data_IF_980048924381
#
_entry.id   IF_980048924381
#
_cell.length_a   1.000
_cell.length_b   1.000
_cell.length_c   1.000
_cell.angle_alpha   90.00
_cell.angle_beta   90.00
_cell.angle_gamma   90.00
#
_symmetry.space_group_name_H-M   'P 1'
#
loop_
_entity.id
_entity.type
_entity.pdbx_description
1 polymer ?
#
# COMPACT_ATOMS: atom_id res chain seq x y z
N UNK A 1 -16.94 16.08 -44.83
CA UNK A 1 -16.99 16.49 -43.18
C UNK A 1 -16.74 17.76 -42.73
N UNK A 2 -17.70 18.71 -42.65
CA UNK A 2 -17.53 19.83 -41.96
C UNK A 2 -16.74 20.21 -40.73
N UNK A 3 -15.73 21.17 -41.19
CA UNK A 3 -14.92 21.68 -39.65
C UNK A 3 -15.42 21.21 -38.43
N UNK A 4 -16.34 21.72 -37.93
CA UNK A 4 -17.53 21.28 -36.96
C UNK A 4 -17.49 19.82 -36.47
N UNK A 5 -17.94 18.90 -37.57
CA UNK A 5 -18.24 17.77 -37.11
C UNK A 5 -16.86 17.08 -37.06
N UNK A 6 -15.82 17.43 -37.59
CA UNK A 6 -14.09 17.58 -37.43
C UNK A 6 -13.83 17.72 -35.91
N UNK A 7 -14.28 18.64 -35.56
CA UNK A 7 -14.18 19.17 -34.37
C UNK A 7 -14.38 18.36 -32.98
N UNK A 8 -16.09 18.27 -33.50
CA UNK A 8 -17.00 17.05 -32.43
C UNK A 8 -16.22 15.73 -32.65
N UNK A 9 -15.53 15.22 -33.01
CA UNK A 9 -14.61 13.80 -33.27
C UNK A 9 -13.60 13.98 -32.30
N UNK A 10 -12.81 15.22 -32.29
CA UNK A 10 -11.56 14.94 -32.01
C UNK A 10 -11.84 15.57 -30.57
N UNK A 11 -12.55 15.93 -29.72
CA UNK A 11 -13.04 16.18 -28.87
C UNK A 11 -13.59 15.43 -27.94
N UNK A 12 -14.77 14.20 -29.07
CA UNK A 12 -14.86 13.02 -28.28
C UNK A 12 -13.48 11.84 -27.98
N UNK A 13 -12.88 11.88 -29.08
CA UNK A 13 -12.12 11.17 -29.02
C UNK A 13 -11.12 11.50 -27.83
N UNK A 14 -10.67 12.42 -27.60
CA UNK A 14 -9.85 13.28 -26.39
C UNK A 14 -10.80 12.92 -24.48
N UNK A 15 -11.89 13.41 -25.08
CA UNK A 15 -12.80 13.31 -23.91
C UNK A 15 -12.95 12.15 -23.27
N UNK A 16 -13.46 10.92 -23.96
CA UNK A 16 -14.06 9.86 -23.59
C UNK A 16 -12.78 8.80 -22.77
N UNK A 17 -11.47 8.82 -23.36
CA UNK A 17 -10.48 8.19 -22.57
C UNK A 17 -10.25 9.04 -21.19
N UNK A 18 -10.61 10.16 -21.15
CA UNK A 18 -10.49 11.15 -19.66
C UNK A 18 -11.64 10.46 -18.80
N UNK A 19 -12.30 11.07 -19.50
CA UNK A 19 -14.13 10.43 -19.12
C UNK A 19 -13.65 9.22 -17.90
N UNK A 20 -13.47 8.15 -18.87
CA UNK A 20 -13.82 6.69 -18.19
C UNK A 20 -12.45 6.09 -17.09
N UNK A 21 -10.92 7.34 -17.23
CA UNK A 21 -10.25 7.47 -16.47
C UNK A 21 -10.84 7.95 -14.90
N UNK A 22 -11.52 8.76 -15.43
CA UNK A 22 -11.91 9.48 -14.48
C UNK A 22 -12.49 8.80 -13.32
N UNK A 23 -13.56 8.17 -14.34
CA UNK A 23 -15.26 7.39 -13.49
C UNK A 23 -14.46 6.48 -13.08
N UNK A 24 -13.38 5.79 -13.47
CA UNK A 24 -12.90 4.49 -13.05
C UNK A 24 -12.29 5.07 -11.36
N UNK A 25 -11.91 6.52 -11.80
CA UNK A 25 -11.28 6.90 -10.34
C UNK A 25 -12.03 6.92 -9.35
N UNK A 26 -13.10 7.63 -9.29
CA UNK A 26 -14.18 7.89 -8.59
C UNK A 26 -14.66 6.36 -7.80
N UNK A 27 -14.87 5.59 -8.54
CA UNK A 27 -14.94 4.15 -8.28
C UNK A 27 -13.88 3.26 -7.56
N UNK A 28 -12.75 3.40 -7.79
CA UNK A 28 -11.75 2.50 -6.94
C UNK A 28 -10.83 3.52 -5.81
N UNK A 29 -10.82 5.29 -5.81
CA UNK A 29 -10.24 5.59 -5.06
C UNK A 29 -11.00 5.35 -3.72
N UNK A 30 -10.64 4.98 -2.42
CA UNK A 30 -10.99 4.66 -1.28
C UNK A 30 -11.18 6.03 -0.43
N UNK A 31 -11.21 6.90 -0.81
CA UNK A 31 -11.34 8.25 -0.13
C UNK A 31 -12.63 9.00 -0.29
N UNK A 32 -12.86 8.63 -1.65
CA UNK A 32 -14.46 8.33 -2.41
C UNK A 32 -15.76 7.75 -1.93
N UNK A 33 -15.03 6.28 -1.38
CA UNK A 33 -16.40 5.56 -1.05
C UNK A 33 -17.02 6.25 0.50
N UNK A 34 -18.26 6.79 -0.02
CA UNK A 34 -19.28 6.72 1.02
C UNK A 34 -18.83 5.43 2.59
N UNK A 35 -18.70 5.75 3.64
CA UNK A 35 -18.62 5.15 4.63
C UNK A 35 -19.21 3.98 4.63
N UNK A 36 -19.06 2.24 4.57
CA UNK A 36 -19.62 1.25 3.74
C UNK A 36 -20.43 1.24 5.40
N UNK A 37 -21.70 1.05 5.70
CA UNK A 37 -22.49 0.88 6.90
C UNK A 37 -21.67 -0.26 7.30
N UNK A 38 -21.26 -0.50 8.42
CA UNK A 38 -20.22 -1.86 9.12
C UNK A 38 -21.08 -3.00 9.51
N UNK A 39 -21.98 -3.38 8.16
CA UNK A 39 -23.18 -4.49 7.77
C UNK A 39 -22.98 -5.47 6.91
N UNK A 40 -21.84 -6.50 7.08
CA UNK A 40 -21.86 -7.67 6.91
C UNK A 40 -20.10 -8.18 7.84
N UNK A 41 -20.12 -8.98 8.47
CA UNK A 41 -19.03 -9.70 8.27
C UNK A 41 -18.04 -10.72 7.75
N UNK A 42 -17.82 -10.00 6.55
CA UNK A 42 -17.40 -10.78 5.36
C UNK A 42 -16.25 -11.47 5.77
N UNK A 43 -16.20 -13.06 5.04
CA UNK A 43 -15.54 -14.31 5.67
C UNK A 43 -14.27 -13.92 6.20
N UNK A 44 -13.82 -13.76 7.08
CA UNK A 44 -12.13 -13.77 7.39
C UNK A 44 -11.54 -14.94 6.22
N UNK A 45 -10.66 -14.03 5.06
CA UNK A 45 -9.44 -15.03 4.49
C UNK A 45 -9.86 -16.12 4.26
N UNK A 46 -10.72 -16.51 3.11
CA UNK A 46 -10.21 -17.93 2.42
C UNK A 46 -9.22 -17.57 1.14
N UNK A 47 -8.04 -18.39 1.44
CA UNK A 47 -7.23 -18.63 0.42
C UNK A 47 -6.58 -17.20 -0.17
N UNK A 48 -5.75 -16.46 0.49
CA UNK A 48 -5.66 -15.18 0.20
C UNK A 48 -4.22 -15.31 -0.25
N UNK A 49 -4.13 -13.98 -1.29
CA UNK A 49 -2.58 -13.70 -1.09
C UNK A 49 -2.20 -12.26 -0.83
N UNK A 50 -1.80 -12.58 0.34
CA UNK A 50 -1.27 -11.24 1.02
C UNK A 50 -0.11 -10.91 1.07
N UNK A 51 0.64 -9.64 0.68
CA UNK A 51 1.79 -9.11 0.69
C UNK A 51 1.81 -8.59 2.11
N UNK A 52 3.04 -7.93 2.17
CA UNK A 52 3.94 -7.37 3.41
C UNK A 52 4.97 -6.71 3.54
N UNK A 53 4.95 -5.18 3.23
CA UNK A 53 6.15 -4.58 3.23
C UNK A 53 6.88 -4.75 4.40
N UNK A 54 8.14 -4.89 4.55
CA UNK A 54 9.01 -4.64 5.49
C UNK A 54 9.90 -3.14 5.22
N UNK A 55 10.35 -2.68 6.31
CA UNK A 55 10.51 -0.94 6.06
C UNK A 55 11.82 -0.65 6.65
N UNK A 56 12.63 -1.90 7.00
CA UNK A 56 13.95 -1.87 8.05
C UNK A 56 14.08 -1.24 9.45
N UNK A 57 14.37 -1.81 9.77
CA UNK A 57 15.19 -1.72 11.60
C UNK A 57 13.78 -1.42 12.41
N UNK A 58 13.15 -0.53 12.76
CA UNK A 58 12.21 -0.48 13.63
C UNK A 58 10.86 -0.91 13.09
N UNK A 59 10.40 -0.56 12.11
CA UNK A 59 9.01 -0.59 11.08
C UNK A 59 9.31 -2.20 10.77
N UNK A 60 10.46 -2.54 10.88
CA UNK A 60 10.29 -4.11 10.40
C UNK A 60 10.20 -4.78 11.97
N UNK A 61 10.39 -4.53 12.39
CA UNK A 61 10.24 -4.75 14.49
C UNK A 61 8.42 -4.94 14.65
N UNK A 62 8.16 -3.47 14.23
CA UNK A 62 6.71 -3.40 14.25
C UNK A 62 5.73 -4.14 13.39
N UNK A 63 5.99 -4.07 12.33
CA UNK A 63 5.29 -5.02 11.06
C UNK A 63 5.51 -6.60 12.06
N UNK A 64 6.72 -7.28 12.32
CA UNK A 64 6.81 -8.82 12.68
C UNK A 64 6.30 -9.08 14.01
N UNK A 65 6.07 -7.85 14.99
CA UNK A 65 5.02 -8.21 15.95
C UNK A 65 3.67 -8.06 15.89
N UNK A 66 3.55 -7.33 14.94
CA UNK A 66 1.83 -6.87 14.69
C UNK A 66 1.16 -8.52 13.94
N UNK A 67 2.08 -8.52 12.87
CA UNK A 67 1.88 -10.40 12.15
C UNK A 67 2.13 -11.36 13.31
N UNK A 68 2.97 -11.54 14.43
CA UNK A 68 2.78 -12.51 14.83
C UNK A 68 1.54 -12.37 15.90
N UNK A 69 0.51 -11.40 15.89
CA UNK A 69 -0.67 -11.84 16.63
C UNK A 69 -1.33 -12.21 15.87
N UNK A 70 -1.54 -12.17 14.00
CA UNK A 70 -2.43 -12.73 13.28
C UNK A 70 -2.51 -13.80 13.02
N UNK A 71 -3.70 -14.63 12.98
CA UNK A 71 -4.01 -16.28 12.35
C UNK A 71 -3.61 -15.97 10.70
N UNK A 72 -2.59 -16.43 10.35
CA UNK A 72 -1.80 -16.71 9.25
C UNK A 72 -2.17 -17.85 8.37
N UNK A 73 -2.34 -18.84 8.91
CA UNK A 73 -2.26 -20.46 8.45
C UNK A 73 -2.47 -20.43 7.48
N UNK A 74 -3.90 -19.68 6.86
CA UNK A 74 -4.69 -20.41 5.46
C UNK A 74 -3.87 -18.99 4.23
N UNK A 75 -2.74 -18.42 4.20
CA UNK A 75 -2.31 -17.19 3.64
C UNK A 75 -1.36 -17.49 3.09
N UNK A 76 -1.05 -17.53 1.85
CA UNK A 76 -0.20 -17.36 0.93
C UNK A 76 0.48 -15.72 1.14
N UNK A 77 1.66 -15.73 1.44
CA UNK A 77 2.74 -14.33 1.58
C UNK A 77 3.03 -14.17 0.66
N UNK A 78 3.74 -13.31 0.25
CA UNK A 78 4.57 -12.06 -0.15
C UNK A 78 5.19 -11.26 0.35
N UNK A 79 6.49 -11.82 0.91
CA UNK A 79 7.05 -10.22 1.52
C UNK A 79 7.90 -9.43 0.79
N UNK A 80 7.91 -8.20 1.02
CA UNK A 80 8.09 -7.81 0.21
C UNK A 80 9.23 -6.45 0.94
N UNK A 81 10.45 -6.24 0.51
CA UNK A 81 11.91 -5.90 1.35
C UNK A 81 12.67 -4.67 0.89
N UNK A 82 13.52 -3.95 1.66
CA UNK A 82 14.24 -3.06 1.05
C UNK A 82 15.76 -4.06 0.21
N UNK A 83 16.10 -4.12 -0.64
CA UNK A 83 17.18 -4.65 -1.34
C UNK A 83 18.67 -3.94 -0.26
N UNK A 84 19.67 -5.14 -0.18
CA UNK A 84 20.50 -4.66 0.94
C UNK A 84 20.00 -5.03 2.67
N UNK A 85 18.90 -4.85 2.46
CA UNK A 85 18.13 -5.46 3.98
C UNK A 85 18.21 -6.92 4.43
N UNK A 86 19.52 -7.52 4.69
CA UNK A 86 19.50 -9.02 4.92
C UNK A 86 18.76 -8.99 6.18
N UNK A 87 18.83 -8.22 7.19
CA UNK A 87 18.64 -8.18 8.33
C UNK A 87 16.71 -8.47 8.70
N UNK A 88 16.21 -7.86 7.82
CA UNK A 88 14.70 -7.87 7.50
C UNK A 88 14.14 -9.12 6.73
N UNK A 89 14.86 -9.59 5.61
CA UNK A 89 14.38 -11.24 4.95
C UNK A 89 15.02 -11.72 5.97
N UNK A 90 16.25 -12.25 6.94
CA UNK A 90 16.19 -13.04 7.64
C UNK A 90 15.47 -13.44 8.80
N UNK A 91 14.37 -12.32 9.14
CA UNK A 91 13.46 -12.50 10.19
C UNK A 91 12.40 -12.76 9.13
N UNK A 92 12.10 -12.38 8.14
CA UNK A 92 10.73 -12.93 7.61
C UNK A 92 11.10 -14.44 6.82
N UNK A 93 12.25 -14.76 6.66
CA UNK A 93 12.82 -16.57 6.41
C UNK A 93 12.33 -17.08 8.14
N UNK A 94 12.37 -16.33 8.90
CA UNK A 94 12.45 -16.78 10.40
C UNK A 94 11.29 -17.35 10.71
N UNK A 95 10.48 -16.35 10.27
CA UNK A 95 9.09 -16.64 10.39
C UNK A 95 8.51 -17.50 9.83
N UNK A 96 8.83 -17.60 8.28
CA UNK A 96 8.24 -18.69 7.55
C UNK A 96 8.61 -19.84 7.82
N UNK A 97 9.94 -19.80 8.45
CA UNK A 97 10.75 -21.53 8.73
C UNK A 97 9.82 -22.13 10.23
N UNK A 98 9.46 -21.14 10.40
CA UNK A 98 8.53 -21.54 11.94
C UNK A 98 6.95 -22.04 11.80
N UNK A 99 6.43 -21.53 10.64
CA UNK A 99 5.40 -21.56 10.31
C UNK A 99 5.42 -22.74 9.51
N UNK A 100 5.91 -23.77 9.07
CA UNK A 100 6.41 -24.79 8.03
C UNK A 100 5.65 -24.13 6.73
N UNK A 101 6.17 -23.15 6.06
CA UNK A 101 5.30 -22.57 4.75
C UNK A 101 6.33 -21.47 3.69
N UNK A 102 6.06 -22.03 2.79
CA UNK A 102 6.69 -21.16 1.19
C UNK A 102 6.11 -19.87 1.18
N UNK A 103 6.82 -18.92 0.94
CA UNK A 103 6.91 -17.79 0.85
C UNK A 103 7.68 -17.02 -0.54
N UNK A 104 7.10 -15.70 -0.69
CA UNK A 104 7.69 -14.85 -2.27
C UNK A 104 8.46 -13.88 -1.49
N UNK A 105 10.01 -13.82 -1.98
CA UNK A 105 10.42 -12.48 -1.42
C UNK A 105 10.38 -11.33 -2.34
N UNK A 106 10.16 -10.37 -2.61
CA UNK A 106 10.47 -9.63 -3.55
C UNK A 106 11.11 -8.17 -3.18
N UNK A 107 12.57 -7.97 -3.71
CA UNK A 107 13.35 -7.17 -2.91
C UNK A 107 13.33 -6.02 -3.97
N UNK A 108 13.27 -4.78 -3.42
CA UNK A 108 12.83 -3.17 -3.75
C UNK A 108 13.84 -1.90 -3.32
N UNK A 109 14.22 -1.38 -4.26
CA UNK A 109 15.15 0.08 -3.88
C UNK A 109 14.91 0.53 -2.51
N UNK A 110 15.11 1.14 -1.72
CA UNK A 110 14.45 1.89 -0.92
C UNK A 110 14.31 3.86 -1.88
N UNK A 111 13.54 3.75 -1.07
CA UNK A 111 12.93 5.32 -1.34
C UNK A 111 13.47 6.76 -1.16
N UNK A 112 14.20 6.52 0.39
CA UNK A 112 14.63 7.38 0.88
C UNK A 112 15.57 7.06 1.48
N UNK A 113 16.84 7.45 2.05
CA UNK A 113 17.88 6.75 3.25
C UNK A 113 17.24 7.49 4.52
N UNK A 114 17.90 7.27 5.79
CA UNK A 114 17.53 7.94 6.80
C UNK A 114 18.00 9.51 6.82
N UNK A 115 17.56 10.11 7.39
CA UNK A 115 18.14 11.70 7.18
C UNK A 115 17.81 12.37 6.16
N UNK A 116 17.44 11.42 4.97
CA UNK A 116 17.79 12.06 3.52
C UNK A 116 16.54 13.13 3.40
N UNK A 117 17.33 14.49 3.28
CA UNK A 117 16.28 15.73 2.80
C UNK A 117 15.28 15.35 2.02
N UNK A 118 13.77 15.74 1.75
CA UNK A 118 12.86 15.23 1.05
C UNK A 118 13.12 15.84 -0.49
N UNK A 119 13.64 17.13 -0.75
CA UNK A 119 13.98 17.15 -1.76
C UNK A 119 15.11 16.46 -2.99
N UNK A 120 16.02 16.02 -1.97
CA UNK A 120 16.72 15.14 -2.40
C UNK A 120 16.19 13.62 -2.79
N UNK A 121 14.98 13.35 -1.84
CA UNK A 121 14.91 12.07 -2.07
C UNK A 121 13.77 11.61 -3.33
N UNK A 122 13.57 12.85 -4.43
CA UNK A 122 12.45 12.98 -5.12
C UNK A 122 13.45 11.83 -6.42
N UNK A 123 14.64 12.07 -6.70
CA UNK A 123 15.22 10.89 -7.96
C UNK A 123 15.46 9.95 -7.46
N UNK A 124 15.72 9.25 -5.85
CA UNK A 124 15.57 7.93 -5.37
C UNK A 124 14.26 7.50 -5.49
N UNK A 125 13.73 8.17 -4.88
CA UNK A 125 11.84 7.70 -4.86
C UNK A 125 11.45 7.59 -6.57
N UNK A 126 11.63 8.12 -7.25
CA UNK A 126 11.43 7.89 -9.04
C UNK A 126 12.16 6.64 -9.17
N UNK A 127 13.02 6.46 -8.61
CA UNK A 127 14.16 5.40 -9.22
C UNK A 127 13.69 4.10 -8.62
N UNK A 128 12.98 4.23 -7.23
CA UNK A 128 12.70 3.23 -6.75
C UNK A 128 11.39 2.76 -6.81
N UNK A 129 10.33 3.53 -7.68
CA UNK A 129 9.21 3.46 -8.30
C UNK A 129 9.30 2.67 -9.55
N UNK A 130 9.85 3.40 -10.02
CA UNK A 130 10.19 2.46 -11.37
C UNK A 130 10.72 0.91 -11.37
N UNK A 131 11.98 1.10 -10.61
CA UNK A 131 12.49 -0.69 -10.61
C UNK A 131 11.15 -1.55 -10.00
N UNK A 132 10.64 -0.77 -8.67
CA UNK A 132 9.66 -1.87 -7.85
C UNK A 132 8.64 -1.90 -9.01
N UNK A 133 8.09 -1.35 -9.62
CA UNK A 133 6.75 -1.54 -10.61
C UNK A 133 7.14 -2.66 -11.95
N UNK A 134 8.25 -2.94 -11.98
CA UNK A 134 8.92 -3.60 -12.67
C UNK A 134 8.89 -5.06 -11.91
N UNK A 135 9.77 -5.08 -11.26
CA UNK A 135 9.36 -6.16 -10.09
C UNK A 135 8.39 -6.72 -9.53
N UNK A 136 7.59 -5.80 -9.17
CA UNK A 136 6.03 -6.44 -8.89
C UNK A 136 5.05 -5.94 -10.55
N UNK A 137 5.37 -6.48 -11.39
CA UNK A 137 4.57 -6.64 -12.83
C UNK A 137 3.81 -7.44 -12.82
N UNK A 138 4.10 -8.89 -12.26
CA UNK A 138 3.05 -10.19 -12.10
C UNK A 138 2.76 -10.55 -10.83
N UNK A 139 2.77 -9.78 -9.96
CA UNK A 139 2.71 -9.87 -8.74
C UNK A 139 1.33 -8.89 -8.36
N UNK A 140 0.41 -10.01 -7.75
CA UNK A 140 -1.27 -9.91 -7.76
C UNK A 140 -1.70 -10.13 -6.47
N UNK A 141 -1.05 -9.37 -5.40
CA UNK A 141 -1.82 -9.62 -4.34
C UNK A 141 -3.32 -9.28 -4.15
N UNK A 142 -3.95 -10.02 -3.22
CA UNK A 142 -5.66 -9.57 -2.71
C UNK A 142 -5.37 -8.42 -1.74
N UNK A 143 -4.60 -8.30 -0.71
CA UNK A 143 -3.96 -7.77 0.03
C UNK A 143 -2.65 -7.59 0.47
N UNK A 144 -2.28 -5.87 0.22
CA UNK A 144 -1.11 -5.39 0.81
C UNK A 144 -1.16 -5.29 2.10
N UNK A 145 -0.25 -4.82 3.25
CA UNK A 145 -0.17 -5.07 4.45
C UNK A 145 1.37 -3.54 4.18
N UNK A 146 1.02 -2.31 4.75
CA UNK A 146 1.62 -1.15 4.91
C UNK A 146 2.47 -0.82 6.05
N UNK A 147 3.49 -0.46 6.93
CA UNK A 147 3.95 0.80 7.62
C UNK A 147 4.42 1.90 7.11
N UNK A 148 5.47 2.24 7.92
CA UNK A 148 5.43 4.02 7.68
C UNK A 148 6.64 4.47 7.07
N UNK A 149 7.87 3.32 6.75
CA UNK A 149 9.10 4.36 5.95
C UNK A 149 8.73 4.82 4.78
N UNK A 150 9.25 5.34 4.20
CA UNK A 150 8.84 6.45 2.81
C UNK A 150 8.97 5.14 1.70
N UNK A 151 9.44 4.30 1.62
CA UNK A 151 9.67 3.26 0.73
C UNK A 151 7.90 2.50 0.22
N UNK A 152 7.19 2.65 1.43
CA UNK A 152 5.97 2.46 1.25
C UNK A 152 4.98 3.23 0.20
N UNK A 153 5.28 4.00 0.06
CA UNK A 153 4.81 4.99 -0.69
C UNK A 153 5.07 4.71 -2.02
N UNK A 154 5.76 4.56 -2.69
CA UNK A 154 6.13 3.96 -4.48
C UNK A 154 5.07 2.68 -4.36
N UNK A 155 5.82 1.95 -3.68
CA UNK A 155 4.72 0.20 -3.52
C UNK A 155 3.15 0.18 -3.56
N UNK A 156 2.58 1.19 -2.66
CA UNK A 156 1.67 1.32 -2.50
C UNK A 156 0.85 2.19 -4.10
N UNK A 157 1.48 2.89 -4.42
CA UNK A 157 0.84 3.75 -5.77
C UNK A 157 1.01 2.94 -6.81
N UNK A 158 1.81 2.14 -7.02
CA UNK A 158 2.08 0.97 -8.07
C UNK A 158 1.13 -0.15 -8.19
N UNK A 159 1.02 -0.35 -6.72
CA UNK A 159 -0.36 -1.81 -6.93
C UNK A 159 -1.85 -0.44 -7.12
N UNK A 160 -2.10 0.92 -6.48
CA UNK A 160 -3.07 1.36 -7.04
C UNK A 160 -3.06 2.04 -8.22
N UNK A 161 -1.86 2.03 -9.11
CA UNK A 161 -2.37 2.23 -10.67
C UNK A 161 -2.88 0.98 -11.40
N UNK A 162 -1.97 -0.13 -10.88
CA UNK A 162 -2.15 -1.69 -11.32
C UNK A 162 -3.66 -2.04 -11.24
N UNK A 163 -4.30 -1.11 -9.49
CA UNK A 163 -5.75 -1.34 -9.74
C UNK A 163 -6.50 -0.05 -10.51
N UNK A 164 -5.88 0.66 -10.71
CA UNK A 164 -6.74 1.80 -12.11
C UNK A 164 -6.60 1.25 -13.62
N UNK A 165 -5.67 0.81 -14.48
CA UNK A 165 -5.61 -0.16 -15.24
C UNK A 165 -6.41 -1.49 -15.34
N UNK A 166 -6.77 -1.68 -14.19
CA UNK A 166 -7.13 -3.18 -14.52
C UNK A 166 -6.98 -4.59 -13.86
N UNK A 167 -5.57 -4.22 -13.90
CA UNK A 167 -5.07 -5.44 -13.62
C UNK A 167 -4.93 -6.13 -12.17
N UNK A 168 -5.60 -5.84 -10.91
CA UNK A 168 -5.69 -6.37 -10.03
C UNK A 168 -6.39 -5.32 -9.11
N UNK A 169 -7.06 -6.01 -8.60
CA UNK A 169 -7.91 -5.41 -7.17
C UNK A 169 -7.29 -5.52 -5.54
N UNK A 170 -6.17 -5.01 -5.57
CA UNK A 170 -5.75 -5.26 -4.64
C UNK A 170 -5.78 -4.74 -3.32
N UNK A 171 -6.44 -4.70 -1.97
CA UNK A 171 -6.62 -4.03 -0.93
C UNK A 171 -5.83 -3.13 -0.07
N UNK A 172 -5.00 -2.37 0.05
CA UNK A 172 -4.22 -1.34 0.43
C UNK A 172 -4.87 -1.03 2.03
N UNK A 173 -4.21 -1.74 2.90
CA UNK A 173 -4.30 -1.76 4.43
C UNK A 173 -2.83 -0.74 4.75
N UNK A 174 -3.23 -0.06 5.26
CA UNK A 174 -1.61 1.10 5.94
C UNK A 174 -1.97 1.26 7.34
N UNK A 175 -0.50 0.77 8.42
CA UNK A 175 -0.72 0.27 9.64
C UNK A 175 -0.04 1.64 10.12
N UNK A 176 -0.06 3.01 10.84
CA UNK A 176 1.00 4.51 10.73
C UNK A 176 1.98 3.34 11.88
N UNK A 177 3.06 4.29 11.81
CA UNK A 177 4.40 3.63 12.78
C UNK A 177 3.87 4.24 14.41
N UNK A 178 3.82 3.21 15.39
CA UNK A 178 3.68 3.47 16.83
C UNK A 178 4.50 4.90 16.94
N UNK A 179 5.62 5.12 16.70
CA UNK A 179 6.07 6.19 17.24
C UNK A 179 5.54 8.08 16.30
N UNK A 180 5.01 7.72 15.79
CA UNK A 180 3.85 9.41 15.08
C UNK A 180 2.12 9.13 16.33
N UNK A 181 2.95 9.74 17.29
CA UNK A 181 1.67 10.09 18.56
C UNK A 181 0.84 11.24 18.00
N UNK A 182 1.45 12.53 17.99
CA UNK A 182 0.71 13.83 17.54
C UNK A 182 -0.11 13.86 16.39
N UNK A 183 0.91 13.58 15.02
CA UNK A 183 0.62 13.73 13.49
C UNK A 183 1.05 12.55 12.72
N UNK A 184 0.36 12.23 11.80
CA UNK A 184 0.73 11.23 10.85
C UNK A 184 1.85 11.34 10.27
N UNK A 185 2.72 10.66 9.77
CA UNK A 185 3.86 10.73 8.51
C UNK A 185 3.55 11.35 7.50
N UNK A 186 4.66 11.94 6.58
CA UNK A 186 4.36 12.45 5.53
C UNK A 186 3.51 10.84 4.76
N UNK A 187 4.02 9.48 4.87
CA UNK A 187 4.29 8.64 4.05
C UNK A 187 2.08 8.29 4.47
N UNK A 188 2.16 8.55 5.93
CA UNK A 188 0.98 8.22 5.90
C UNK A 188 -0.28 9.32 5.12
N UNK A 189 -0.03 10.72 5.21
CA UNK A 189 -0.63 11.43 4.62
C UNK A 189 -0.85 10.83 2.97
N UNK A 190 0.21 11.10 2.35
CA UNK A 190 0.41 10.42 0.93
C UNK A 190 -0.82 8.84 0.61
N UNK A 191 -0.57 8.16 1.69
CA UNK A 191 -1.23 7.19 1.17
C UNK A 191 -2.97 7.21 2.46
N UNK A 192 -3.28 7.94 2.83
CA UNK A 192 -4.88 8.18 3.30
C UNK A 192 -5.46 8.60 2.17
N UNK A 193 -5.43 8.88 1.17
CA UNK A 193 -6.14 9.05 -0.48
C UNK A 193 -6.77 7.15 -0.74
N UNK A 194 -5.44 6.51 -0.65
CA UNK A 194 -5.73 5.53 -1.44
C UNK A 194 -5.73 4.12 -0.51
N UNK A 195 -5.41 4.18 0.77
CA UNK A 195 -5.73 3.48 1.49
C UNK A 195 -7.11 2.71 1.36
N UNK A 196 -7.46 1.59 1.29
CA UNK A 196 -9.05 0.35 1.76
C UNK A 196 -9.08 1.42 3.08
N UNK A 197 -8.09 0.71 3.92
CA UNK A 197 -7.71 0.07 5.53
C UNK A 197 -6.90 1.64 5.96
N UNK A 198 -6.90 2.67 7.04
CA UNK A 198 -5.79 3.22 7.33
C UNK A 198 -5.65 3.51 8.90
N UNK A 199 -4.79 2.39 9.49
CA UNK A 199 -4.91 2.14 11.14
C UNK A 199 -3.99 3.12 11.48
N UNK A 200 -4.50 3.70 12.71
CA UNK A 200 -3.36 4.58 13.81
C UNK A 200 -3.40 3.57 15.22
N UNK A 201 -2.24 4.17 16.08
CA UNK A 201 -2.50 3.22 17.04
C UNK A 201 -2.69 4.31 18.15
N UNK A 202 -2.73 5.57 18.02
CA UNK A 202 -3.35 6.80 18.92
C UNK A 202 -4.52 7.27 18.62
N UNK A 203 -5.01 6.97 19.26
CA UNK A 203 -6.72 7.86 19.94
C UNK A 203 -6.15 10.10 19.58
N UNK A 204 -5.49 10.17 19.63
CA UNK A 204 -5.08 11.63 19.30
C UNK A 204 -4.98 11.89 17.40
N UNK A 205 -4.82 11.08 16.90
CA UNK A 205 -4.73 10.86 15.85
C UNK A 205 -6.50 10.24 14.88
N UNK A 206 -7.16 9.29 15.38
CA UNK A 206 -8.21 9.44 15.32
C UNK A 206 -9.39 10.30 15.95
N UNK A 207 -8.58 11.55 16.72
CA UNK A 207 -9.90 12.60 16.73
C UNK A 207 -9.42 13.51 15.72
N UNK A 208 -7.96 13.60 14.98
CA UNK A 208 -7.80 14.62 13.91
C UNK A 208 -7.98 14.23 12.43
N UNK A 209 -8.30 13.12 12.56
CA UNK A 209 -8.02 12.55 10.75
C UNK A 209 -9.66 11.97 10.39
N UNK A 210 -10.44 11.95 9.76
CA UNK A 210 -12.10 11.03 9.38
C UNK A 210 -11.86 9.77 8.80
N UNK A 211 -10.67 9.52 8.31
CA UNK A 211 -10.62 8.30 7.74
C UNK A 211 -9.95 7.47 7.81
N UNK A 212 -9.32 7.40 9.53
CA UNK A 212 -8.16 6.25 10.10
C UNK A 212 -9.56 5.28 11.38
N UNK A 213 -8.69 4.58 11.07
CA UNK A 213 -9.32 3.45 12.26
C UNK A 213 -8.52 3.40 13.28
N UNK A 214 -9.10 3.63 14.64
CA UNK A 214 -8.29 2.65 15.64
C UNK A 214 -8.73 1.99 16.43
N UNK A 215 -7.82 1.32 16.99
CA UNK A 215 -7.91 -0.52 17.48
C UNK A 215 -7.06 -0.63 18.52
N UNK A 216 -6.52 0.69 19.02
CA UNK A 216 -5.47 0.96 20.39
C UNK A 216 -3.66 0.52 19.77
N UNK A 217 -3.07 0.37 20.47
CA UNK A 217 -1.31 0.03 20.18
C UNK A 217 -1.54 -1.80 19.57
N UNK A 218 -1.11 -2.16 18.44
CA UNK A 218 -1.11 -3.47 18.05
C UNK A 218 0.21 -4.31 18.28
N UNK A 219 0.83 -4.00 18.61
CA UNK A 219 2.82 -4.49 18.97
C UNK A 219 2.44 -5.59 20.26
#
# INVERSE_FOLDING_TARGET
MDIETAACFSIAFIATPILIVLVRLLFILPSLRLPTSVKKKKKLIQECQLSILLGSGGHTGEMMRIISKLDMGKVSRTWIYTSGDNASLAKAQDYERKSGTSSQYIPIPRARTVGQSYISSIPTTIYSFLFSAIAMLKHRPAVILLNGPGTCVPVAYILFLYKLLGLCNTKIIYIESLARVNKLSLSGLLLLPISDRFIVQWESLYQQYSRVEYYGILI
#
